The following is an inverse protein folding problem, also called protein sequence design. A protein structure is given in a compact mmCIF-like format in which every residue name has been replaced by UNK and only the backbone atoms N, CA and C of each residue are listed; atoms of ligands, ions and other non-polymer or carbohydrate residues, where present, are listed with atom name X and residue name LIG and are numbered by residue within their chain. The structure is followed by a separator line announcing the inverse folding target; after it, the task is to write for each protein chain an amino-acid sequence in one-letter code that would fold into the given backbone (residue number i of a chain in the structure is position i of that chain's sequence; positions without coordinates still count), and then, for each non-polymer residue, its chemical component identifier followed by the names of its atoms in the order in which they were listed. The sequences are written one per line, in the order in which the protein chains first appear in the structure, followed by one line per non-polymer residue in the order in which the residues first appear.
data_IF_737887701921
#
_entry.id   IF_737887701921
#
_cell.length_a   1.000
_cell.length_b   1.000
_cell.length_c   1.000
_cell.angle_alpha   90.00
_cell.angle_beta   90.00
_cell.angle_gamma   90.00
#
_symmetry.space_group_name_H-M   'P 1'
#
loop_
_entity.id
_entity.type
_entity.pdbx_description
1 polymer ?
#
# COMPACT_ATOMS: atom_id res chain seq x y z
N UNK A 1 25.09 1.85 48.37
CA UNK A 1 23.91 0.66 47.21
C UNK A 1 23.99 1.76 46.11
N UNK A 2 24.84 1.02 44.86
CA UNK A 2 24.61 1.76 43.79
C UNK A 2 23.65 1.20 43.13
N UNK A 3 22.45 2.53 42.59
CA UNK A 3 21.43 1.95 41.86
C UNK A 3 21.88 1.14 40.27
N UNK A 4 21.58 -0.08 40.27
CA UNK A 4 22.06 -0.44 38.07
C UNK A 4 21.07 0.37 37.94
N UNK A 5 21.38 1.22 36.33
CA UNK A 5 20.42 1.48 35.38
C UNK A 5 19.62 0.60 34.58
N UNK A 6 18.44 1.09 34.55
CA UNK A 6 17.41 0.58 34.04
C UNK A 6 17.61 -0.67 32.54
N UNK A 7 17.24 -1.56 32.11
CA UNK A 7 17.38 -1.61 30.73
C UNK A 7 17.09 -0.74 29.52
N UNK A 8 16.20 0.26 29.96
CA UNK A 8 15.96 1.23 29.39
C UNK A 8 16.86 1.99 28.97
N UNK A 9 17.50 2.93 29.99
CA UNK A 9 18.73 3.91 30.27
C UNK A 9 20.04 3.12 29.77
N UNK A 10 20.16 1.97 29.83
CA UNK A 10 21.24 1.12 28.96
C UNK A 10 21.29 1.15 27.69
N UNK A 11 19.70 1.15 27.11
CA UNK A 11 19.18 1.13 25.72
C UNK A 11 19.62 2.44 24.68
N UNK A 12 19.02 3.65 25.20
CA UNK A 12 19.16 5.05 25.39
C UNK A 12 20.63 5.37 25.44
N UNK A 13 21.25 4.88 26.22
CA UNK A 13 23.07 5.32 26.22
C UNK A 13 23.55 4.67 25.09
N UNK A 14 23.45 3.23 24.41
CA UNK A 14 23.97 2.70 23.45
C UNK A 14 23.41 3.54 22.08
N UNK A 15 21.61 4.06 22.00
CA UNK A 15 21.44 4.78 20.95
C UNK A 15 22.75 6.10 21.08
N UNK A 16 22.76 6.48 21.85
CA UNK A 16 23.26 8.01 21.85
C UNK A 16 24.93 8.31 21.55
N UNK A 17 25.66 6.72 21.47
CA UNK A 17 26.74 6.33 21.33
C UNK A 17 26.92 6.16 19.57
N UNK A 18 26.22 6.00 18.96
CA UNK A 18 26.48 5.39 17.44
C UNK A 18 27.03 7.11 16.68
N UNK A 19 27.82 6.76 15.87
CA UNK A 19 28.64 7.80 15.71
C UNK A 19 27.73 8.55 13.99
N UNK A 20 26.91 8.58 14.03
CA UNK A 20 25.51 8.66 13.06
C UNK A 20 24.87 9.86 13.08
N UNK A 21 25.39 11.41 13.88
CA UNK A 21 24.44 12.51 14.28
C UNK A 21 23.78 13.03 13.10
N UNK A 22 22.79 12.55 12.43
CA UNK A 22 21.88 12.87 11.44
C UNK A 22 20.72 13.26 12.43
N UNK A 23 19.82 14.31 12.88
CA UNK A 23 19.15 14.78 13.54
C UNK A 23 18.84 14.21 15.20
N UNK A 24 19.43 14.88 15.68
CA UNK A 24 18.69 15.27 16.99
C UNK A 24 17.73 15.35 17.30
N UNK A 25 16.64 14.42 17.20
CA UNK A 25 14.87 14.18 18.02
C UNK A 25 14.52 13.91 19.07
N UNK A 26 14.85 15.09 20.17
CA UNK A 26 14.34 15.24 21.35
C UNK A 26 13.20 14.18 21.33
N UNK A 27 13.29 13.47 21.75
CA UNK A 27 12.41 12.64 22.51
C UNK A 27 11.43 12.68 23.37
N UNK A 28 10.62 13.97 23.86
CA UNK A 28 10.23 14.42 24.73
C UNK A 28 8.33 13.97 24.83
N UNK A 29 8.03 12.81 24.55
CA UNK A 29 6.49 13.01 24.50
C UNK A 29 6.30 11.86 25.87
N UNK A 30 7.13 12.28 27.21
CA UNK A 30 6.90 11.57 28.15
C UNK A 30 6.06 12.63 29.02
N UNK A 31 6.00 13.73 28.50
CA UNK A 31 5.09 14.91 29.30
C UNK A 31 4.18 15.51 28.23
N UNK A 32 2.28 14.46 28.36
CA UNK A 32 1.31 15.29 28.09
C UNK A 32 0.98 16.66 28.20
N UNK A 33 2.01 17.51 27.82
CA UNK A 33 1.91 18.93 27.33
C UNK A 33 1.44 18.96 25.90
N UNK A 34 0.23 19.32 26.06
CA UNK A 34 -0.64 19.43 25.16
C UNK A 34 -0.21 20.70 24.22
N UNK A 35 0.75 21.30 23.45
CA UNK A 35 1.08 22.37 22.95
C UNK A 35 1.03 22.88 21.55
N UNK A 36 -0.51 22.79 21.41
CA UNK A 36 -1.16 23.09 20.25
C UNK A 36 -0.87 22.38 19.05
N UNK A 37 0.62 21.94 18.87
CA UNK A 37 0.78 21.02 17.63
C UNK A 37 0.31 19.70 17.49
N UNK A 38 0.25 18.92 17.64
CA UNK A 38 -1.16 18.11 18.09
C UNK A 38 -2.49 18.67 16.83
N UNK A 39 -2.35 19.63 16.89
CA UNK A 39 -3.80 20.41 16.14
C UNK A 39 -3.60 20.57 15.28
N UNK A 40 -2.86 20.20 13.93
CA UNK A 40 -2.00 20.61 13.04
C UNK A 40 -1.90 19.32 12.12
N UNK A 41 -2.32 18.20 12.23
CA UNK A 41 -1.92 16.85 11.70
C UNK A 41 -2.18 17.69 10.25
N UNK A 42 -1.60 17.38 9.18
CA UNK A 42 -1.37 17.32 7.96
C UNK A 42 -2.48 16.63 7.77
N UNK A 43 -3.35 17.42 6.43
CA UNK A 43 -4.11 16.58 5.82
C UNK A 43 -4.11 16.40 4.58
N UNK A 44 -3.67 14.79 5.22
CA UNK A 44 -2.71 14.20 3.86
C UNK A 44 -3.81 13.80 2.73
N UNK A 45 -5.12 13.62 3.06
CA UNK A 45 -5.91 13.53 1.81
C UNK A 45 -5.57 14.74 0.91
N UNK A 46 -5.74 15.95 1.25
CA UNK A 46 -5.47 17.13 0.22
C UNK A 46 -3.82 16.96 0.15
N UNK A 47 -3.06 16.33 0.24
CA UNK A 47 -1.76 16.05 -0.01
C UNK A 47 -2.19 14.90 -1.02
N UNK A 48 -2.57 14.41 -1.12
CA UNK A 48 -3.07 12.80 -2.12
C UNK A 48 -3.74 13.98 -3.25
N UNK A 49 -4.93 14.10 -3.04
CA UNK A 49 -5.56 15.37 -3.80
C UNK A 49 -4.44 15.93 -4.80
N UNK A 50 -3.76 16.60 -4.29
CA UNK A 50 -2.77 17.39 -5.02
C UNK A 50 -1.74 16.63 -5.87
N UNK A 51 -0.96 15.43 -5.00
CA UNK A 51 -0.25 14.57 -5.88
C UNK A 51 -1.33 13.95 -6.94
N UNK A 52 -2.55 13.35 -6.83
CA UNK A 52 -3.17 13.41 -8.04
C UNK A 52 -3.18 14.13 -9.00
N UNK A 53 -3.36 15.17 -8.52
CA UNK A 53 -3.66 16.81 -9.77
C UNK A 53 -2.46 16.40 -10.29
N UNK A 54 -1.27 16.68 -9.90
CA UNK A 54 0.37 16.81 -10.45
C UNK A 54 0.57 15.61 -11.42
N UNK A 55 -0.33 14.40 -11.23
CA UNK A 55 0.01 12.91 -11.81
C UNK A 55 -1.06 13.15 -13.22
N UNK A 56 -1.81 13.84 -12.80
CA UNK A 56 -2.92 14.07 -14.01
C UNK A 56 -2.82 15.34 -15.18
N UNK A 57 -1.62 15.81 -14.53
CA UNK A 57 -1.18 17.23 -15.56
C UNK A 57 -0.22 16.79 -15.81
N UNK A 58 1.20 15.53 -15.61
CA UNK A 58 2.33 15.55 -15.93
C UNK A 58 2.45 14.37 -16.68
N UNK A 59 1.84 13.47 -15.93
CA UNK A 59 1.95 11.84 -16.45
C UNK A 59 0.53 11.45 -17.31
N UNK A 60 1.00 10.62 -18.26
CA UNK A 60 -0.51 9.79 -19.26
C UNK A 60 -0.74 11.31 -20.09
N UNK A 61 -0.21 11.90 -20.57
CA UNK A 61 -0.67 13.37 -21.44
C UNK A 61 -0.89 12.81 -23.07
N UNK A 62 -0.25 12.06 -22.97
CA UNK A 62 -0.05 11.06 -24.71
C UNK A 62 -1.22 10.46 -24.80
N UNK A 63 -2.35 9.57 -23.64
CA UNK A 63 -3.41 8.95 -23.61
C UNK A 63 -4.70 9.39 -23.94
N UNK A 64 -5.76 8.82 -24.62
CA UNK A 64 -6.81 9.61 -24.57
C UNK A 64 -7.46 9.44 -23.38
N UNK A 65 -8.11 10.90 -23.14
CA UNK A 65 -8.79 10.85 -22.00
C UNK A 65 -10.52 9.95 -22.34
N UNK A 66 -10.63 9.04 -21.18
CA UNK A 66 -11.01 8.12 -20.68
C UNK A 66 -10.34 6.47 -19.69
N UNK A 67 -11.43 5.78 -19.27
CA UNK A 67 -11.30 4.88 -18.28
C UNK A 67 -10.03 4.19 -18.65
N UNK A 68 -8.86 4.17 -19.63
CA UNK A 68 -7.64 3.30 -19.16
C UNK A 68 -6.42 4.39 -19.22
N UNK A 69 -7.07 6.21 -18.96
CA UNK A 69 -5.76 6.94 -19.07
C UNK A 69 -6.38 7.16 -17.30
N UNK A 70 -8.10 7.15 -16.91
CA UNK A 70 -7.91 7.24 -15.19
C UNK A 70 -7.35 6.04 -14.42
N UNK A 71 -7.31 4.86 -14.74
CA UNK A 71 -6.82 4.16 -14.29
C UNK A 71 -5.29 3.66 -14.30
N UNK A 72 -4.71 4.48 -15.23
CA UNK A 72 -3.10 4.90 -14.88
C UNK A 72 -2.63 5.85 -13.94
N UNK A 73 -3.48 6.78 -14.10
CA UNK A 73 -3.14 7.94 -13.25
C UNK A 73 -3.24 7.34 -11.53
N UNK A 74 -4.47 6.42 -11.47
CA UNK A 74 -4.73 5.72 -10.05
C UNK A 74 -3.24 5.06 -9.70
N UNK A 75 -3.20 3.86 -10.48
CA UNK A 75 -2.06 2.84 -10.32
C UNK A 75 -0.78 3.83 -10.37
N UNK A 76 -0.69 5.29 -11.06
CA UNK A 76 0.63 5.68 -10.81
C UNK A 76 0.76 6.50 -9.28
N UNK A 77 -0.22 6.87 -8.86
CA UNK A 77 -1.02 7.53 -7.50
C UNK A 77 -0.42 6.34 -6.53
N UNK A 78 -1.27 5.41 -6.42
CA UNK A 78 -0.71 4.33 -5.79
C UNK A 78 0.81 3.71 -5.42
N UNK A 79 1.09 4.07 -6.74
CA UNK A 79 2.89 3.57 -6.69
C UNK A 79 3.41 4.71 -6.23
N UNK A 80 3.18 5.49 -6.19
CA UNK A 80 3.80 7.00 -5.64
C UNK A 80 3.61 6.62 -3.48
N UNK A 81 2.79 5.94 -3.71
CA UNK A 81 2.41 6.37 -1.79
C UNK A 81 2.95 5.16 -1.57
N UNK A 82 2.98 3.49 -2.42
CA UNK A 82 3.77 2.47 -1.64
C UNK A 82 5.15 2.55 -2.06
N UNK A 83 5.77 3.87 -2.85
CA UNK A 83 7.16 3.58 -2.78
C UNK A 83 7.50 4.28 -1.38
N UNK A 84 7.02 5.48 -1.10
CA UNK A 84 7.05 6.14 -0.30
C UNK A 84 6.79 5.71 1.30
N UNK A 85 5.37 4.83 1.36
CA UNK A 85 5.02 4.16 2.76
C UNK A 85 6.65 3.01 2.80
N UNK A 86 6.67 2.14 2.16
CA UNK A 86 6.99 0.86 1.45
C UNK A 86 8.69 1.08 1.74
N UNK A 87 9.26 1.90 0.97
CA UNK A 87 11.00 1.78 1.38
C UNK A 87 11.03 2.37 2.83
N UNK A 88 10.15 3.42 3.27
CA UNK A 88 10.57 4.07 4.41
C UNK A 88 10.59 3.28 5.37
N UNK A 89 9.15 2.15 5.79
CA UNK A 89 9.38 1.33 6.56
C UNK A 89 10.07 0.21 6.37
N UNK A 90 10.34 -0.44 4.86
CA UNK A 90 11.45 -1.52 4.61
C UNK A 90 13.00 -1.50 5.39
N UNK A 91 13.35 0.68 5.10
CA UNK A 91 14.22 1.04 5.80
C UNK A 91 14.36 0.81 7.43
N UNK A 92 13.34 1.60 7.93
CA UNK A 92 13.53 1.62 9.21
C UNK A 92 13.11 0.85 9.85
N UNK A 93 12.65 -0.55 9.32
CA UNK A 93 13.07 -2.06 9.78
C UNK A 93 14.57 -2.73 10.27
N UNK A 94 15.31 -2.44 9.38
CA UNK A 94 16.48 -2.74 9.24
C UNK A 94 17.39 -2.01 10.26
N UNK A 95 17.31 -0.61 10.29
CA UNK A 95 17.90 0.24 11.23
C UNK A 95 17.39 0.14 12.54
N UNK A 96 16.14 0.29 12.76
CA UNK A 96 15.70 0.17 13.99
C UNK A 96 15.13 -1.67 14.19
N UNK A 97 15.56 -2.35 14.33
CA UNK A 97 15.32 -3.83 14.02
C UNK A 97 15.26 -4.19 16.07
N UNK A 98 16.19 -3.42 16.42
CA UNK A 98 16.11 -3.69 18.15
C UNK A 98 14.83 -3.54 19.05
N UNK A 99 14.44 -2.10 18.32
CA UNK A 99 13.16 -0.95 18.73
C UNK A 99 11.82 -1.58 18.24
N UNK A 100 12.08 -1.95 16.75
CA UNK A 100 10.96 -2.75 16.28
C UNK A 100 10.27 -3.96 17.10
N UNK A 101 10.98 -4.79 17.41
CA UNK A 101 11.22 -6.03 18.33
C UNK A 101 10.61 -6.06 20.10
N UNK A 102 11.47 -5.15 20.28
CA UNK A 102 11.34 -4.85 21.66
C UNK A 102 9.71 -3.96 22.56
N UNK A 103 9.58 -3.50 21.80
CA UNK A 103 8.58 -2.64 22.27
C UNK A 103 6.80 -2.41 21.36
N UNK A 104 6.99 -3.28 21.16
CA UNK A 104 5.47 -3.29 19.75
C UNK A 104 4.67 -2.46 20.60
N UNK A 105 4.12 -2.80 21.30
CA UNK A 105 2.73 -2.58 22.22
C UNK A 105 2.82 -1.25 22.67
N UNK A 106 3.80 -0.37 23.26
CA UNK A 106 3.81 0.71 23.92
C UNK A 106 4.62 1.92 23.46
N UNK A 107 5.67 1.57 22.44
CA UNK A 107 6.57 2.50 21.40
C UNK A 107 5.09 3.50 20.74
N UNK A 108 5.69 4.54 21.25
CA UNK A 108 4.56 5.57 20.35
C UNK A 108 5.71 7.11 19.89
N UNK A 109 5.77 7.72 18.70
CA UNK A 109 6.08 9.01 18.09
C UNK A 109 5.49 9.31 17.36
N UNK A 110 5.45 10.77 17.66
CA UNK A 110 4.70 11.71 17.02
C UNK A 110 5.43 11.42 15.28
N UNK A 111 6.37 11.83 15.60
CA UNK A 111 7.03 11.76 13.73
C UNK A 111 7.05 10.80 13.45
N UNK A 112 7.20 9.69 13.94
CA UNK A 112 7.16 7.84 13.13
C UNK A 112 5.79 7.66 13.22
N UNK A 113 4.42 8.50 13.64
CA UNK A 113 3.26 8.42 13.24
C UNK A 113 2.71 8.91 11.80
N UNK A 114 3.76 9.84 11.49
CA UNK A 114 3.48 10.26 10.28
C UNK A 114 3.36 9.74 8.99
N UNK A 115 4.28 8.54 8.73
CA UNK A 115 4.57 7.51 7.72
C UNK A 115 2.58 6.89 7.96
N UNK A 116 2.59 6.82 8.96
CA UNK A 116 0.90 5.71 9.20
C UNK A 116 -0.50 7.06 8.66
N UNK A 117 0.07 8.06 8.95
CA UNK A 117 -0.99 9.02 8.76
C UNK A 117 -0.62 9.23 7.41
N UNK A 118 -0.05 9.44 6.56
CA UNK A 118 0.31 9.11 4.91
C UNK A 118 -0.20 8.32 4.56
N UNK A 119 -0.24 7.16 5.00
CA UNK A 119 -1.05 5.99 4.36
C UNK A 119 -2.30 5.72 5.09
N UNK A 120 -2.79 6.50 5.84
CA UNK A 120 -4.18 6.19 6.10
C UNK A 120 -4.78 7.56 5.38
N UNK A 121 -4.33 8.42 4.68
CA UNK A 121 -4.62 9.67 3.81
C UNK A 121 -5.12 9.34 2.79
N UNK A 122 -3.49 8.07 2.11
CA UNK A 122 -3.86 7.56 0.97
C UNK A 122 -4.89 6.80 0.92
N UNK A 123 -5.00 5.75 1.91
CA UNK A 123 -6.06 4.80 1.51
C UNK A 123 -7.68 5.49 1.40
N UNK A 124 -7.66 6.78 2.49
CA UNK A 124 -9.22 7.14 2.31
C UNK A 124 -9.55 8.22 0.78
N UNK A 125 -8.27 8.61 0.42
CA UNK A 125 -8.30 8.93 -0.75
C UNK A 125 -8.42 8.47 -2.35
N UNK A 126 -7.70 7.16 -2.05
CA UNK A 126 -8.12 6.24 -3.38
C UNK A 126 -9.55 5.55 -3.05
N UNK A 127 -10.30 5.06 -1.86
CA UNK A 127 -11.51 4.85 -1.49
C UNK A 127 -12.58 6.10 -2.05
N UNK A 128 -12.17 6.76 -1.75
CA UNK A 128 -13.59 8.26 -2.57
C UNK A 128 -13.27 8.33 -4.23
N UNK A 129 -12.01 8.27 -4.67
CA UNK A 129 -11.76 8.62 -5.36
C UNK A 129 -12.35 7.17 -6.76
N UNK A 130 -12.13 6.25 -5.94
CA UNK A 130 -12.66 4.70 -6.51
C UNK A 130 -14.20 4.75 -6.61
N UNK A 131 -14.90 5.22 -5.47
CA UNK A 131 -16.29 5.57 -5.39
C UNK A 131 -16.84 6.02 -6.44
N UNK A 132 -16.54 7.46 -6.67
CA UNK A 132 -16.92 8.13 -7.36
C UNK A 132 -16.67 8.07 -9.22
N UNK A 133 -15.59 7.24 -9.19
CA UNK A 133 -14.74 7.26 -10.68
C UNK A 133 -15.10 5.77 -11.27
N UNK A 134 -14.77 4.88 -10.64
CA UNK A 134 -14.76 3.51 -11.50
C UNK A 134 -16.38 3.06 -11.32
N UNK A 135 -16.19 2.04 -12.02
CA UNK A 135 -17.64 0.73 -12.05
C UNK A 135 -17.74 0.25 -10.47
N UNK A 136 -18.66 0.10 -9.98
CA UNK A 136 -19.04 -0.65 -8.93
C UNK A 136 -18.94 -2.29 -9.21
N UNK A 137 -17.86 -2.94 -9.39
CA UNK A 137 -17.60 -4.14 -9.99
C UNK A 137 -17.12 -4.82 -8.43
N UNK A 138 -17.67 -6.37 -8.33
CA UNK A 138 -16.80 -7.63 -7.27
C UNK A 138 -15.22 -6.47 -6.96
N UNK A 139 -14.34 -6.70 -8.16
CA UNK A 139 -13.03 -6.38 -7.71
C UNK A 139 -13.11 -5.02 -6.79
N UNK A 140 -13.86 -3.50 -7.37
CA UNK A 140 -13.69 -2.67 -6.96
C UNK A 140 -14.16 -2.91 -5.18
N UNK A 141 -15.14 -3.31 -5.09
CA UNK A 141 -15.39 -3.95 -4.10
C UNK A 141 -14.36 -4.22 -3.08
N UNK A 142 -13.99 -5.51 -2.99
CA UNK A 142 -12.84 -5.88 -2.61
C UNK A 142 -11.55 -5.32 -2.23
N UNK A 143 -11.17 -4.21 -3.03
CA UNK A 143 -10.53 -3.19 -2.97
C UNK A 143 -10.92 -2.08 -1.83
N UNK A 144 -12.21 -1.77 -2.08
CA UNK A 144 -12.68 -0.78 -1.16
C UNK A 144 -13.06 -1.21 0.32
N UNK A 145 -13.17 -2.64 -0.10
CA UNK A 145 -12.81 -3.12 1.61
C UNK A 145 -11.57 -3.35 2.08
N UNK A 146 -10.78 -3.63 1.34
CA UNK A 146 -9.63 -3.31 1.67
C UNK A 146 -8.91 -1.65 2.09
N UNK A 147 -9.37 -0.87 1.45
CA UNK A 147 -8.72 0.09 1.82
C UNK A 147 -9.60 0.87 3.31
N UNK A 148 -11.11 0.21 3.54
CA UNK A 148 -11.41 0.89 4.91
C UNK A 148 -11.33 -0.05 6.06
N UNK A 149 -10.88 -1.49 5.42
CA UNK A 149 -10.25 -2.24 6.71
C UNK A 149 -8.63 -1.44 7.01
N UNK A 150 -7.99 -1.08 6.31
CA UNK A 150 -6.72 -0.55 6.44
C UNK A 150 -6.60 0.45 7.17
N UNK A 151 -7.60 1.46 6.59
CA UNK A 151 -8.04 2.57 7.40
C UNK A 151 -8.27 2.05 8.72
N UNK A 152 -9.27 1.60 9.38
CA UNK A 152 -9.85 1.00 10.50
C UNK A 152 -8.60 0.74 11.82
N UNK A 153 -8.10 -0.44 10.77
CA UNK A 153 -6.80 -1.02 11.54
C UNK A 153 -5.51 0.20 11.70
N UNK A 154 -5.21 0.72 10.75
CA UNK A 154 -3.76 2.09 10.71
C UNK A 154 -4.26 3.36 12.22
N UNK A 155 -5.83 3.42 12.14
CA UNK A 155 -6.00 4.42 12.52
C UNK A 155 -6.53 4.23 13.69
N UNK A 156 -6.34 2.81 14.31
CA UNK A 156 -6.40 2.59 15.80
C UNK A 156 -4.93 2.62 16.49
N UNK A 157 -3.66 2.41 15.54
CA UNK A 157 -2.39 2.83 16.14
C UNK A 157 -2.46 4.36 16.73
N UNK A 158 -2.75 4.69 15.23
CA UNK A 158 -2.44 6.37 15.58
C UNK A 158 -3.45 7.02 16.89
N UNK A 159 -4.82 6.29 16.84
CA UNK A 159 -5.75 7.18 18.26
C UNK A 159 -5.55 6.50 19.64
N UNK A 160 -5.01 5.37 19.77
CA UNK A 160 -4.64 5.13 20.73
C UNK A 160 -3.50 5.42 21.24
N UNK A 161 -2.96 5.92 20.87
CA UNK A 161 -1.06 6.32 20.68
C UNK A 161 -0.66 5.28 20.84
N UNK A 162 -0.97 3.95 20.56
CA UNK A 162 0.01 2.29 20.91
C UNK A 162 -0.10 1.36 19.47
N UNK A 163 0.79 0.22 19.65
CA UNK A 163 1.17 -0.73 18.49
C UNK A 163 1.23 0.43 17.27
N UNK A 164 2.23 1.17 17.46
CA UNK A 164 2.93 1.93 16.19
C UNK A 164 3.52 1.06 15.52
N UNK A 165 4.45 0.27 15.93
CA UNK A 165 5.12 -0.58 15.58
C UNK A 165 4.43 -2.05 14.72
N UNK A 166 3.47 -2.04 15.54
CA UNK A 166 2.88 -3.24 14.78
C UNK A 166 2.28 -2.69 13.79
N UNK A 167 1.38 -1.64 13.52
CA UNK A 167 1.09 -0.71 12.23
C UNK A 167 2.27 -0.69 11.34
N UNK A 168 3.75 -0.86 11.86
CA UNK A 168 4.83 -0.70 10.84
C UNK A 168 4.87 -2.05 10.07
N UNK A 169 4.71 -3.44 10.85
CA UNK A 169 5.03 -4.18 10.44
C UNK A 169 3.79 -5.08 9.08
N UNK A 170 2.50 -4.05 10.21
CA UNK A 170 1.52 -4.35 9.01
C UNK A 170 1.73 -3.59 7.29
N UNK A 171 2.42 -2.18 7.66
CA UNK A 171 2.94 -1.89 6.12
C UNK A 171 4.05 -2.10 5.51
N UNK A 172 4.72 -2.94 5.79
CA UNK A 172 5.68 -3.88 4.99
C UNK A 172 5.02 -4.49 4.16
N UNK A 173 3.70 -4.99 4.42
CA UNK A 173 2.73 -5.18 2.70
C UNK A 173 3.35 -4.87 1.82
N UNK A 174 3.50 -3.04 1.50
CA UNK A 174 3.42 -2.03 0.93
C UNK A 174 4.81 -2.36 0.18
N UNK A 175 5.56 -2.57 0.74
CA UNK A 175 7.19 -3.58 -0.52
C UNK A 175 6.67 -4.31 -1.31
N UNK A 176 5.37 -5.54 -1.00
CA UNK A 176 5.04 -5.89 -2.38
C UNK A 176 4.11 -5.15 -3.10
N UNK A 177 3.22 -4.16 -2.43
CA UNK A 177 2.51 -3.17 -3.44
C UNK A 177 3.58 -2.59 -4.44
N UNK A 178 4.41 -2.30 -4.18
CA UNK A 178 5.45 -1.19 -4.97
C UNK A 178 5.31 -2.14 -6.24
N UNK A 179 5.79 -3.35 -6.43
CA UNK A 179 6.40 -4.49 -7.81
C UNK A 179 4.81 -4.66 -8.07
N UNK A 180 4.24 -4.66 -7.26
CA UNK A 180 2.26 -4.86 -8.06
C UNK A 180 1.86 -4.25 -9.15
N UNK A 181 2.13 -2.91 -8.34
CA UNK A 181 1.62 -1.42 -9.10
C UNK A 181 2.52 -1.16 -10.47
N UNK A 182 3.84 -1.41 -10.20
CA UNK A 182 4.63 -0.97 -11.03
C UNK A 182 4.33 -2.29 -12.38
N UNK A 183 3.97 -3.30 -12.08
CA UNK A 183 3.50 -4.56 -12.79
C UNK A 183 2.28 -4.20 -13.75
N UNK A 184 1.25 -3.44 -12.89
CA UNK A 184 0.19 -3.18 -13.14
C UNK A 184 0.15 -2.28 -14.26
N UNK A 185 1.13 -1.06 -13.80
CA UNK A 185 1.21 0.31 -14.74
C UNK A 185 1.88 -0.73 -16.37
N UNK A 186 3.42 -1.42 -16.11
CA UNK A 186 3.86 -2.01 -17.28
C UNK A 186 2.60 -2.69 -18.14
N UNK A 187 1.66 -3.46 -17.58
CA UNK A 187 0.35 -4.06 -17.87
C UNK A 187 -0.12 -3.49 -19.00
N UNK A 188 -1.11 -1.87 -18.40
CA UNK A 188 -2.25 -1.61 -19.26
C UNK A 188 -1.32 -0.40 -19.62
N UNK A 189 -0.36 0.11 -19.68
CA UNK A 189 0.49 0.89 -20.57
C UNK A 189 1.20 0.41 -21.81
N UNK A 190 0.81 -0.90 -22.37
CA UNK A 190 0.75 -2.09 -23.36
C UNK A 190 2.66 -2.12 -23.28
N UNK A 191 3.41 -1.43 -22.61
CA UNK A 191 4.82 -1.10 -22.14
C UNK A 191 5.18 -3.21 -21.89
N UNK A 192 5.01 -3.28 -21.26
CA UNK A 192 5.16 -5.18 -21.15
C UNK A 192 5.17 -6.08 -22.52
N UNK A 193 4.27 -4.99 -23.68
CA UNK A 193 4.32 -6.57 -24.88
C UNK A 193 4.99 -5.87 -25.62
N UNK A 194 5.47 -5.02 -25.39
CA UNK A 194 6.25 -3.52 -27.00
C UNK A 194 7.60 -3.45 -26.39
N UNK A 195 8.07 -2.34 -25.83
CA UNK A 195 9.35 -2.35 -25.59
C UNK A 195 10.20 -2.76 -24.46
N UNK A 196 9.00 -3.43 -23.54
CA UNK A 196 10.06 -3.27 -22.06
C UNK A 196 9.32 -5.34 -21.67
N UNK A 197 9.56 -6.24 -22.47
CA UNK A 197 8.89 -7.36 -22.50
C UNK A 197 10.01 -8.09 -21.51
N UNK A 198 11.59 -7.58 -21.76
CA UNK A 198 12.55 -8.19 -20.50
C UNK A 198 12.40 -8.24 -19.07
N UNK A 199 12.07 -6.56 -18.97
CA UNK A 199 11.67 -5.70 -17.16
C UNK A 199 10.29 -6.23 -16.92
N UNK A 200 9.51 -6.68 -17.76
CA UNK A 200 8.28 -6.83 -17.32
C UNK A 200 8.31 -8.61 -16.58
N UNK A 201 8.92 -9.07 -17.62
CA UNK A 201 9.01 -10.95 -16.74
C UNK A 201 9.59 -10.66 -15.69
N UNK A 202 11.14 -9.88 -15.55
CA UNK A 202 11.86 -9.61 -14.15
C UNK A 202 11.08 -9.45 -13.17
N UNK A 203 9.72 -8.56 -13.64
CA UNK A 203 9.11 -7.46 -12.55
C UNK A 203 8.25 -8.19 -12.02
N UNK A 204 7.66 -9.43 -12.76
CA UNK A 204 6.75 -10.51 -12.49
C UNK A 204 7.16 -11.43 -11.61
N UNK A 205 8.26 -12.31 -12.04
CA UNK A 205 8.79 -12.66 -10.99
C UNK A 205 9.32 -12.30 -9.28
N UNK A 206 9.72 -11.40 -9.57
CA UNK A 206 10.47 -10.44 -7.90
C UNK A 206 8.65 -10.10 -7.45
N UNK A 207 7.79 -9.67 -7.94
CA UNK A 207 6.57 -9.33 -7.56
C UNK A 207 5.98 -10.98 -7.14
N UNK A 208 6.02 -12.00 -7.53
CA UNK A 208 5.43 -13.40 -7.20
C UNK A 208 6.60 -13.58 -5.28
N UNK A 209 7.70 -13.14 -5.60
CA UNK A 209 8.70 -13.26 -4.31
C UNK A 209 8.51 -12.58 -3.30
N UNK A 210 8.46 -11.83 -3.50
CA UNK A 210 8.16 -10.36 -2.30
C UNK A 210 6.57 -10.48 -1.93
N UNK A 211 5.57 -10.61 -3.34
CA UNK A 211 4.46 -11.08 -2.61
C UNK A 211 4.27 -11.71 -1.24
N UNK A 212 4.50 -12.77 -1.29
CA UNK A 212 4.97 -14.12 -0.33
C UNK A 212 5.73 -14.06 0.66
N UNK A 213 6.68 -12.65 0.25
CA UNK A 213 7.60 -12.40 1.78
C UNK A 213 6.80 -11.39 2.52
N UNK A 214 6.88 -10.44 1.71
CA UNK A 214 6.01 -9.37 2.66
C UNK A 214 4.61 -9.36 2.94
N UNK A 215 3.76 -10.44 1.76
CA UNK A 215 1.87 -10.39 2.30
C UNK A 215 2.25 -11.50 3.47
N UNK A 216 2.38 -12.67 2.51
CA UNK A 216 1.73 -13.76 3.74
C UNK A 216 2.85 -14.60 4.82
N UNK A 217 4.26 -14.02 5.16
CA UNK A 217 5.01 -14.45 6.14
C UNK A 217 4.77 -12.94 6.79
N UNK A 218 4.61 -11.95 6.43
CA UNK A 218 4.33 -10.80 7.42
C UNK A 218 2.98 -10.77 8.15
N UNK A 219 1.67 -11.31 7.32
CA UNK A 219 0.59 -11.14 7.75
C UNK A 219 0.42 -12.16 8.86
N UNK A 220 0.90 -13.92 8.40
CA UNK A 220 1.12 -14.93 9.76
C UNK A 220 2.16 -14.29 11.13
N UNK A 221 2.89 -13.97 10.65
CA UNK A 221 3.53 -13.23 11.87
C UNK A 221 2.84 -12.02 12.60
N UNK A 222 2.37 -10.96 11.99
CA UNK A 222 1.19 -10.24 12.70
C UNK A 222 0.62 -11.14 13.37
N UNK A 223 -0.73 -12.15 12.94
CA UNK A 223 -1.72 -12.65 13.41
C UNK A 223 -1.19 -13.75 14.67
N UNK A 224 0.15 -14.56 14.30
CA UNK A 224 0.60 -15.50 15.26
C UNK A 224 1.17 -14.32 16.53
N UNK A 225 2.20 -13.02 16.38
CA UNK A 225 2.40 -12.08 17.50
C UNK A 225 1.31 -11.57 18.29
N UNK A 226 -0.23 -11.07 17.39
CA UNK A 226 -1.45 -10.82 18.31
C UNK A 226 -1.87 -12.11 18.92
N UNK A 227 -1.53 -13.49 18.65
CA UNK A 227 -2.57 -14.81 19.43
C UNK A 227 -1.34 -14.62 20.47
N UNK A 228 -0.04 -14.68 20.41
CA UNK A 228 0.73 -14.82 21.88
C UNK A 228 1.05 -13.60 22.84
N UNK A 229 0.58 -12.67 22.56
CA UNK A 229 0.03 -11.48 23.32
C UNK A 229 -1.03 -11.12 23.70
N UNK A 230 -2.11 -11.66 23.44
CA UNK A 230 -3.54 -12.07 23.67
C UNK A 230 -3.90 -10.90 25.39
N UNK A 231 -2.69 -11.97 25.91
CA UNK A 231 -3.53 -11.35 27.40
C UNK A 231 -3.07 -10.23 28.46
N UNK A 232 -2.22 -9.61 27.10
CA UNK A 232 -1.11 -8.12 27.35
C UNK A 232 -2.27 -7.36 26.86
N UNK A 233 -2.94 -7.38 25.26
CA UNK A 233 -3.79 -6.68 25.08
C UNK A 233 -5.29 -6.39 25.74
N UNK A 234 -6.18 -5.31 25.38
CA UNK A 234 -7.73 -5.06 25.70
C UNK A 234 -8.04 -6.02 24.44
N UNK A 235 -9.00 -6.58 24.87
CA UNK A 235 -9.96 -7.36 23.58
C UNK A 235 -10.55 -7.02 22.53
N UNK A 236 -10.39 -5.91 22.60
CA UNK A 236 -11.19 -5.27 21.07
C UNK A 236 -9.70 -5.08 20.46
N UNK A 237 -8.48 -4.53 20.62
CA UNK A 237 -7.22 -4.76 19.81
C UNK A 237 -7.01 -5.66 19.77
N UNK A 238 -6.94 -7.04 20.53
CA UNK A 238 -7.29 -8.55 19.48
C UNK A 238 -7.91 -8.78 18.87
N UNK A 239 -9.14 -8.57 18.83
CA UNK A 239 -10.38 -8.96 17.84
C UNK A 239 -9.97 -8.64 16.37
N UNK A 240 -9.43 -6.45 16.83
CA UNK A 240 -9.07 -6.03 15.66
C UNK A 240 -7.91 -6.77 15.17
N UNK A 241 -7.07 -6.90 15.69
CA UNK A 241 -5.55 -7.88 15.27
C UNK A 241 -5.89 -9.28 14.54
N UNK A 242 -6.87 -10.11 15.34
CA UNK A 242 -6.22 -10.91 14.77
C UNK A 242 -7.72 -11.41 13.78
N UNK A 243 -9.09 -10.84 13.77
CA UNK A 243 -10.51 -10.53 12.58
C UNK A 243 -9.59 -10.08 11.38
N UNK A 244 -9.23 -8.57 11.70
CA UNK A 244 -9.16 -8.52 10.71
C UNK A 244 -7.90 -8.65 9.75
N UNK A 245 -6.47 -9.38 10.66
CA UNK A 245 -5.29 -9.94 10.17
C UNK A 245 -6.11 -11.60 9.01
N UNK A 246 -6.94 -12.00 9.67
CA UNK A 246 -7.65 -13.29 8.98
C UNK A 246 -8.38 -12.47 7.43
N UNK A 247 -9.24 -11.65 7.74
CA UNK A 247 -9.59 -10.81 6.51
C UNK A 247 -8.84 -10.71 5.20
N UNK A 248 -7.06 -9.92 5.79
CA UNK A 248 -6.31 -9.16 5.02
C UNK A 248 -5.72 -10.66 4.92
N UNK A 249 -5.61 -11.78 4.99
CA UNK A 249 -5.16 -12.82 4.69
C UNK A 249 -5.59 -13.49 3.46
N UNK A 250 -7.29 -13.29 3.80
CA UNK A 250 -8.18 -14.07 2.76
C UNK A 250 -7.94 -13.14 1.39
N UNK A 251 -7.87 -11.24 1.55
CA UNK A 251 -7.54 -10.18 0.54
C UNK A 251 -6.56 -10.80 0.13
N UNK A 252 -5.29 -11.48 0.78
CA UNK A 252 -3.55 -11.73 -0.34
C UNK A 252 -4.18 -12.82 -0.98
N UNK A 253 -5.09 -14.19 -0.57
CA UNK A 253 -5.25 -14.90 -1.49
C UNK A 253 -5.64 -14.35 -2.64
N UNK A 254 -6.74 -13.33 -2.17
CA UNK A 254 -7.26 -13.58 -3.65
C UNK A 254 -6.76 -12.69 -4.67
N UNK A 255 -5.75 -11.50 -4.03
CA UNK A 255 -4.73 -10.98 -4.74
C UNK A 255 -3.38 -11.79 -5.63
N UNK A 256 -3.22 -12.67 -4.86
CA UNK A 256 -2.43 -13.37 -5.47
C UNK A 256 -2.65 -14.34 -6.38
N UNK A 257 -4.04 -14.90 -6.64
CA UNK A 257 -4.46 -16.36 -7.19
C UNK A 257 -5.26 -14.90 -9.00
N UNK A 258 -5.44 -13.89 -8.47
CA UNK A 258 -5.06 -12.91 -9.53
C UNK A 258 -3.80 -12.36 -10.44
N UNK A 259 -2.93 -12.80 -9.59
CA UNK A 259 -1.74 -12.24 -9.96
C UNK A 259 -1.18 -13.43 -10.96
N UNK A 260 -1.36 -14.59 -10.55
CA UNK A 260 -0.84 -16.15 -10.67
C UNK A 260 -1.84 -16.00 -12.29
N UNK A 261 -2.74 -15.73 -12.32
CA UNK A 261 -3.96 -16.42 -13.69
C UNK A 261 -3.37 -15.55 -14.96
N UNK A 262 -3.26 -14.10 -14.04
CA UNK A 262 -2.56 -12.76 -15.55
C UNK A 262 -1.17 -13.25 -15.64
N UNK A 263 -0.72 -14.27 -15.25
CA UNK A 263 0.93 -14.84 -15.69
C UNK A 263 0.86 -16.04 -16.41
N UNK A 264 -0.51 -16.13 -16.47
CA UNK A 264 -0.37 -17.94 -17.34
C UNK A 264 0.02 -18.95 -16.35
N UNK A 265 0.55 -18.61 -15.25
CA UNK A 265 0.83 -20.22 -14.64
C UNK A 265 -0.35 -20.64 -14.01
N UNK A 266 -1.66 -21.03 -13.94
CA UNK A 266 -2.51 -21.65 -14.15
C UNK A 266 -3.12 -21.75 -15.27
N UNK A 267 -3.09 -22.75 -16.31
CA UNK A 267 -3.45 -23.50 -17.38
C UNK A 267 -3.03 -22.54 -18.82
N UNK A 268 -2.59 -23.12 -20.14
CA UNK A 268 -3.41 -22.50 -21.30
C UNK A 268 -4.52 -22.52 -21.48
N UNK A 269 -5.38 -21.60 -22.25
CA UNK A 269 -6.37 -22.05 -22.63
C UNK A 269 -7.81 -21.42 -21.53
N UNK A 270 -7.89 -20.05 -21.75
CA UNK A 270 -8.91 -19.45 -22.07
C UNK A 270 -8.56 -18.11 -22.27
N UNK A 271 -8.33 -17.45 -23.52
CA UNK A 271 -8.24 -16.08 -24.52
C UNK A 271 -8.15 -14.95 -23.13
N UNK A 272 -6.82 -14.58 -22.56
CA UNK A 272 -6.83 -13.67 -21.74
C UNK A 272 -8.19 -12.90 -22.09
N UNK A 273 -9.00 -12.12 -20.37
CA UNK A 273 -9.73 -11.33 -20.15
C UNK A 273 -9.20 -9.61 -21.21
N UNK A 274 -7.66 -9.41 -20.94
CA UNK A 274 -6.97 -8.51 -22.14
C UNK A 274 -6.75 -8.92 -23.70
N UNK A 275 -6.94 -9.55 -23.74
CA UNK A 275 -7.12 -10.40 -25.17
C UNK A 275 -8.59 -10.41 -25.81
N UNK A 276 -9.33 -10.83 -25.09
CA UNK A 276 -11.07 -10.70 -25.38
C UNK A 276 -11.18 -9.65 -25.58
N UNK A 277 -11.28 -8.55 -24.17
CA UNK A 277 -10.79 -7.32 -24.63
C UNK A 277 -11.01 -6.19 -25.53
N UNK A 278 -9.33 -6.64 -26.19
CA UNK A 278 -8.45 -6.51 -26.83
C UNK A 278 -9.15 -6.82 -28.67
N UNK A 279 -9.83 -7.56 -28.72
CA UNK A 279 -10.51 -8.25 -29.62
C UNK A 279 -12.07 -7.85 -30.02
N UNK A 280 -12.84 -7.63 -28.98
CA UNK A 280 -14.38 -6.59 -28.72
C UNK A 280 -13.80 -5.29 -29.12
N UNK A 281 -12.50 -4.89 -28.68
CA UNK A 281 -12.52 -3.38 -28.98
C UNK A 281 -11.93 -3.27 -30.56
N UNK A 282 -11.14 -4.50 -30.85
CA UNK A 282 -11.03 -4.16 -32.43
C UNK A 282 -12.49 -4.79 -33.05
N UNK A 283 -13.13 -5.54 -32.84
CA UNK A 283 -13.89 -5.42 -33.84
C UNK A 283 -14.86 -4.06 -33.21
N UNK A 284 -15.22 -3.21 -32.08
CA UNK A 284 -15.82 -2.08 -32.33
C UNK A 284 -15.40 -0.86 -33.23
N UNK A 285 -13.68 -1.00 -33.33
CA UNK A 285 -13.38 -0.18 -34.44
C UNK A 285 -13.35 -0.51 -35.82
N UNK A 286 -13.52 -1.26 -36.24
CA UNK A 286 -13.74 -2.41 -37.51
C UNK A 286 -15.23 -1.85 -37.59
N UNK A 287 -16.36 -1.88 -37.01
CA UNK A 287 -17.55 -1.18 -36.99
C UNK A 287 -17.88 -0.05 -37.72
N UNK A 288 -17.01 0.62 -36.80
CA UNK A 288 -17.45 1.90 -36.87
C UNK A 288 -16.47 2.55 -38.12
N UNK A 289 -15.32 2.06 -38.50
CA UNK A 289 -14.85 2.50 -39.80
C UNK A 289 -15.49 1.44 -40.88
N UNK A 290 -16.30 0.67 -41.00
CA UNK A 290 -17.47 0.10 -41.99
C UNK A 290 -18.17 1.25 -42.10
N UNK A 291 -19.11 1.90 -41.28
CA UNK A 291 -20.45 2.43 -41.21
C UNK A 291 -19.89 3.82 -41.56
N UNK A 292 -18.80 4.82 -41.18
CA UNK A 292 -18.04 5.59 -42.24
C UNK A 292 -17.58 5.73 -43.75
N UNK A 293 -17.49 4.40 -44.29
CA UNK A 293 -17.95 4.14 -45.23
C UNK A 293 -18.65 3.85 -45.95
N UNK A 294 -19.72 3.48 -45.62
CA UNK A 294 -20.83 3.61 -46.26
C UNK A 294 -21.55 4.81 -46.56
N UNK A 295 -21.38 5.55 -45.39
CA UNK A 295 -21.69 6.89 -45.12
C UNK A 295 -20.91 7.89 -46.20
N UNK A 296 -19.97 7.55 -46.60
CA UNK A 296 -19.11 8.37 -47.63
C UNK A 296 -19.47 7.94 -49.18
N UNK A 297 -20.02 6.52 -49.14
CA UNK A 297 -20.23 5.79 -49.91
C UNK A 297 -22.28 6.56 -50.84
N UNK A 298 -22.81 6.94 -49.69
CA UNK A 298 -24.14 7.16 -50.21
C UNK A 298 -24.09 8.74 -50.22
N UNK A 299 -23.07 9.60 -50.32
CA UNK A 299 -22.93 11.13 -51.05
C UNK A 299 -22.67 11.00 -52.81
#
# INVERSE_FOLDING_TARGET
MSAFPSKQALALDAVRRAPFHFFQVDNFTDLGINDGSELRAPSYWVLWYAVNTLVTIHCWTSWQEGIKRKRLINVTTSLIHSTISGLFIFAYFFMYTKLVFASPLHYYSYLDSQIVMLSIGYFFYDAFDLLLNDKLSIATGVLLFHHAASILVLSTAVLSHKFLLYAYWALLMEVSSVLLHSRSLLHLSKLSTTSMIGLSRVVAYFNIVFFVIFRFLVQVFLVGWAWVNLDHMHSAFAAIALVGGLCFFVINVGLFMRILHSDGFFLPSVMSEGQLDALLEDNDYSKVGTSEKEDLLEV
#
